data_IF_931430401993
#
_entry.id   IF_931430401993
#
_cell.length_a   1.000
_cell.length_b   1.000
_cell.length_c   1.000
_cell.angle_alpha   90.00
_cell.angle_beta   90.00
_cell.angle_gamma   90.00
#
_symmetry.space_group_name_H-M   'P 1'
#
loop_
_entity.id
_entity.type
_entity.pdbx_description
1 polymer ?
#
# COMPACT_ATOMS: atom_id res chain seq x y z
N UNK A 1 17.21 14.19 -9.50
CA UNK A 1 16.41 12.84 -8.65
C UNK A 1 15.36 12.39 -9.97
N UNK A 2 15.87 10.91 -10.06
CA UNK A 2 15.27 10.02 -10.92
C UNK A 2 14.10 9.26 -9.95
N UNK A 3 12.95 9.31 -10.43
CA UNK A 3 12.23 8.23 -9.85
C UNK A 3 11.75 7.09 -10.17
N UNK A 4 11.84 5.88 -10.54
CA UNK A 4 11.79 4.89 -11.03
C UNK A 4 10.06 3.73 -10.63
N UNK A 5 9.44 4.14 -11.83
CA UNK A 5 7.93 3.89 -12.06
C UNK A 5 7.66 2.16 -11.59
N UNK A 6 8.86 1.34 -11.87
CA UNK A 6 8.61 0.52 -11.45
C UNK A 6 8.93 -0.23 -10.30
N UNK A 7 9.74 0.59 -9.54
CA UNK A 7 10.48 0.30 -8.05
C UNK A 7 8.84 1.34 -7.24
N UNK A 8 8.04 2.04 -7.77
CA UNK A 8 7.00 2.07 -7.02
C UNK A 8 6.09 1.46 -6.70
N UNK A 9 5.71 0.88 -8.15
CA UNK A 9 4.50 0.06 -8.26
C UNK A 9 5.14 -1.46 -7.39
N UNK A 10 6.19 -2.26 -7.53
CA UNK A 10 6.61 -3.25 -6.52
C UNK A 10 6.74 -3.04 -5.11
N UNK A 11 6.81 -1.21 -4.86
CA UNK A 11 6.58 -1.19 -3.24
C UNK A 11 5.29 -0.82 -2.91
N UNK A 12 4.62 -0.83 -3.77
CA UNK A 12 3.08 -0.52 -3.53
C UNK A 12 2.22 -1.98 -3.29
N UNK A 13 2.80 -2.43 -4.07
CA UNK A 13 2.46 -4.12 -4.36
C UNK A 13 2.79 -5.23 -3.17
N UNK A 14 4.31 -4.87 -2.43
CA UNK A 14 4.52 -5.49 -1.55
C UNK A 14 4.14 -4.82 -0.10
N UNK A 15 3.30 -3.01 -0.05
CA UNK A 15 2.71 -2.85 0.82
C UNK A 15 1.60 -3.39 1.17
N UNK A 16 0.77 -3.57 0.07
CA UNK A 16 -0.26 -4.60 -0.21
C UNK A 16 -0.41 -6.16 -0.17
N UNK A 17 0.52 -6.94 0.21
CA UNK A 17 1.12 -7.75 0.52
C UNK A 17 0.98 -8.04 1.73
N UNK A 18 1.58 -6.87 2.47
CA UNK A 18 1.77 -7.08 4.04
C UNK A 18 1.24 -6.46 4.64
N UNK A 19 -0.23 -5.67 4.19
CA UNK A 19 -1.19 -5.45 4.70
C UNK A 19 -1.90 -6.62 4.98
N UNK A 20 -2.33 -7.15 4.00
CA UNK A 20 -3.13 -8.71 4.08
C UNK A 20 -2.31 -9.76 5.07
N UNK A 21 -1.37 -9.97 4.75
CA UNK A 21 -0.34 -10.86 5.73
C UNK A 21 -0.66 -10.60 7.45
N UNK A 22 -1.16 -8.80 7.50
CA UNK A 22 -0.36 -8.70 9.17
C UNK A 22 -2.18 -8.75 9.53
N UNK A 23 -3.39 -8.67 8.25
CA UNK A 23 -5.09 -8.74 8.66
C UNK A 23 -5.18 -10.36 9.09
N UNK A 24 -4.47 -11.32 8.26
CA UNK A 24 -4.93 -12.24 8.73
C UNK A 24 -4.02 -13.44 9.72
N UNK A 25 -3.18 -12.88 10.27
CA UNK A 25 -2.55 -13.26 11.16
C UNK A 25 -2.98 -12.80 12.56
N UNK A 26 -3.83 -11.47 12.38
CA UNK A 26 -4.35 -11.47 13.40
C UNK A 26 -5.67 -11.66 13.60
N UNK A 27 -6.65 -11.52 12.21
CA UNK A 27 -7.78 -12.21 12.56
C UNK A 27 -7.83 -13.78 12.99
N UNK A 28 -6.96 -14.14 13.04
CA UNK A 28 -6.44 -16.07 13.25
C UNK A 28 -5.96 -15.42 14.94
N UNK A 29 -5.52 -14.63 15.15
CA UNK A 29 -5.21 -14.85 16.86
C UNK A 29 -6.63 -13.94 17.59
N UNK A 30 -7.38 -13.89 16.79
CA UNK A 30 -8.76 -13.33 17.09
C UNK A 30 -9.28 -14.12 17.99
N UNK A 31 -9.35 -15.13 16.16
CA UNK A 31 -10.14 -16.64 16.72
C UNK A 31 -10.09 -17.10 17.48
N UNK A 32 -8.73 -17.19 18.03
CA UNK A 32 -7.89 -18.44 19.25
C UNK A 32 -8.89 -17.80 20.15
N UNK A 33 -8.14 -16.23 20.46
CA UNK A 33 -8.82 -15.66 21.88
C UNK A 33 -9.85 -15.82 21.90
N UNK A 34 -10.69 -15.48 20.58
CA UNK A 34 -12.46 -15.86 21.10
C UNK A 34 -12.99 -17.33 21.41
N UNK A 35 -11.80 -18.11 20.93
CA UNK A 35 -12.07 -19.55 21.63
C UNK A 35 -11.80 -19.82 22.73
N UNK A 36 -10.87 -19.24 23.53
CA UNK A 36 -10.31 -19.27 24.85
C UNK A 36 -11.32 -18.23 25.74
N UNK A 37 -12.04 -17.72 25.06
CA UNK A 37 -13.05 -16.71 26.29
C UNK A 37 -13.62 -17.37 27.09
N UNK A 38 -13.99 -18.75 27.28
CA UNK A 38 -14.97 -18.62 28.03
C UNK A 38 -13.99 -19.57 29.62
N UNK A 39 -12.45 -19.23 28.93
CA UNK A 39 -12.07 -19.58 30.84
C UNK A 39 -11.29 -18.52 31.41
N UNK A 40 -12.05 -17.14 30.84
CA UNK A 40 -11.84 -15.88 31.13
C UNK A 40 -11.91 -15.66 32.41
N UNK A 41 -12.35 -15.39 33.69
CA UNK A 41 -12.92 -15.57 34.42
C UNK A 41 -12.26 -13.74 35.17
N UNK A 42 -13.56 -13.35 35.95
CA UNK A 42 -13.19 -11.98 37.09
C UNK A 42 -12.48 -10.56 35.93
N UNK A 43 -11.64 -10.44 36.98
CA UNK A 43 -10.86 -8.74 36.47
C UNK A 43 -10.13 -9.02 35.68
N UNK A 44 -9.30 -9.88 35.16
CA UNK A 44 -8.34 -10.60 34.95
C UNK A 44 -9.31 -10.33 33.14
N UNK A 45 -10.59 -11.73 33.25
CA UNK A 45 -10.68 -11.83 31.78
C UNK A 45 -11.01 -11.13 31.03
N UNK A 46 -12.02 -10.15 31.92
CA UNK A 46 -12.61 -8.73 31.42
C UNK A 46 -11.42 -7.56 30.96
N UNK A 47 -9.94 -7.68 31.52
CA UNK A 47 -9.10 -7.21 30.55
C UNK A 47 -8.67 -7.44 29.24
N UNK A 48 -8.75 -8.75 29.33
CA UNK A 48 -8.21 -9.44 28.18
C UNK A 48 -9.06 -9.46 27.26
N UNK A 49 -10.14 -9.43 27.60
CA UNK A 49 -11.45 -9.08 26.26
C UNK A 49 -11.50 -8.01 25.68
N UNK A 50 -11.01 -6.67 26.24
CA UNK A 50 -10.86 -5.37 26.41
C UNK A 50 -9.31 -4.97 25.82
N UNK A 51 -8.59 -5.79 25.60
CA UNK A 51 -7.11 -5.85 24.88
C UNK A 51 -7.23 -6.43 23.74
N UNK A 52 -8.37 -7.70 23.15
CA UNK A 52 -8.20 -8.18 22.32
C UNK A 52 -9.26 -7.77 21.50
N UNK A 53 -10.16 -6.66 21.93
CA UNK A 53 -11.16 -5.26 21.04
C UNK A 53 -10.18 -4.36 20.72
N UNK A 54 -9.11 -3.95 21.16
CA UNK A 54 -8.39 -2.90 21.17
C UNK A 54 -7.18 -3.03 20.20
N UNK A 55 -6.63 -4.24 20.05
CA UNK A 55 -5.73 -5.15 19.17
C UNK A 55 -6.57 -5.02 17.93
N UNK A 56 -7.84 -5.76 17.91
CA UNK A 56 -8.34 -6.10 16.76
C UNK A 56 -9.05 -4.06 15.83
N UNK A 57 -9.56 -3.15 16.89
CA UNK A 57 -9.23 -1.49 16.03
C UNK A 57 -7.90 -0.66 15.73
N UNK A 58 -7.13 -1.76 16.41
CA UNK A 58 -5.69 -1.27 16.29
C UNK A 58 -4.99 -1.71 14.80
N UNK A 59 -5.56 -2.70 14.44
CA UNK A 59 -4.83 -3.66 13.48
C UNK A 59 -5.44 -3.11 12.19
N UNK A 60 -6.85 -3.02 12.81
CA UNK A 60 -7.96 -2.39 11.55
C UNK A 60 -7.58 -1.27 10.76
N UNK A 61 -7.03 -0.43 11.75
CA UNK A 61 -6.18 0.49 11.26
C UNK A 61 -5.12 0.90 10.47
N UNK A 62 -4.19 0.13 10.90
CA UNK A 62 -2.96 -0.04 10.50
C UNK A 62 -3.14 -1.07 9.13
N UNK A 63 -4.18 -1.90 9.16
CA UNK A 63 -4.50 -2.72 7.39
C UNK A 63 -4.98 -1.12 6.35
N UNK A 64 -5.75 -0.74 7.35
CA UNK A 64 -6.14 0.40 6.25
C UNK A 64 -5.41 1.85 6.22
N UNK A 65 -3.91 1.90 6.55
CA UNK A 65 -3.42 2.64 6.56
C UNK A 65 -1.96 2.36 5.43
N UNK A 66 -1.92 1.01 5.93
CA UNK A 66 -0.87 -0.02 4.49
C UNK A 66 -1.57 0.41 3.44
N UNK A 67 -2.37 -0.08 3.28
CA UNK A 67 -3.46 -0.27 2.14
C UNK A 67 -3.24 1.09 1.32
N UNK A 68 -3.67 2.30 2.34
CA UNK A 68 -3.67 3.29 1.37
C UNK A 68 -2.24 3.67 0.91
N UNK A 69 -0.45 3.50 1.38
CA UNK A 69 0.04 3.91 1.02
C UNK A 69 0.40 3.29 0.19
N UNK A 70 0.14 2.08 0.12
CA UNK A 70 0.08 0.72 -0.91
C UNK A 70 -0.47 1.45 -2.58
N UNK A 71 -1.65 1.69 -2.43
CA UNK A 71 -2.36 2.32 -3.48
C UNK A 71 -1.24 3.78 -3.98
N UNK A 72 -1.34 4.39 -3.17
CA UNK A 72 -0.13 5.94 -3.56
C UNK A 72 0.52 5.56 -4.48
N UNK A 73 1.73 4.36 -3.63
CA UNK A 73 2.84 4.39 -4.79
C UNK A 73 2.33 3.72 -5.86
N UNK A 74 1.47 2.43 -6.23
CA UNK A 74 1.08 2.47 -7.47
C UNK A 74 0.41 3.60 -8.64
N UNK A 75 -0.23 4.55 -7.83
CA UNK A 75 -0.65 5.84 -8.34
C UNK A 75 0.29 6.80 -8.97
N UNK A 76 1.33 6.82 -7.93
CA UNK A 76 2.51 7.72 -8.06
C UNK A 76 3.73 6.99 -9.41
N UNK A 77 3.48 5.37 -9.26
CA UNK A 77 4.35 5.27 -10.19
C UNK A 77 3.34 5.04 -11.87
N UNK A 78 2.01 5.17 -11.93
CA UNK A 78 1.43 5.33 -13.14
C UNK A 78 1.69 7.05 -13.54
N UNK A 79 1.74 8.03 -12.45
CA UNK A 79 1.93 9.11 -13.10
C UNK A 79 2.86 9.25 -13.72
N UNK A 80 4.68 9.21 -12.66
CA UNK A 80 5.54 8.80 -13.55
C UNK A 80 5.77 8.34 -14.59
N UNK A 81 5.39 7.26 -15.19
CA UNK A 81 4.99 6.98 -16.09
C UNK A 81 4.99 7.07 -17.09
N UNK A 82 3.24 7.61 -16.96
CA UNK A 82 2.65 8.63 -17.62
C UNK A 82 3.13 10.53 -18.24
N UNK A 83 3.75 10.43 -17.32
CA UNK A 83 4.67 11.58 -17.36
C UNK A 83 6.19 11.67 -18.64
N UNK A 84 6.83 10.79 -18.12
CA UNK A 84 8.07 10.23 -18.75
C UNK A 84 7.65 9.91 -20.21
N UNK A 85 6.51 9.17 -20.43
CA UNK A 85 6.14 8.84 -21.90
C UNK A 85 5.74 10.49 -22.73
N UNK A 86 4.98 11.13 -22.01
CA UNK A 86 4.69 12.52 -22.93
C UNK A 86 5.29 13.82 -22.72
N UNK A 87 6.69 13.24 -22.05
CA UNK A 87 8.01 14.29 -22.05
C UNK A 87 8.78 13.54 -23.19
N UNK A 88 9.23 12.20 -23.39
CA UNK A 88 9.48 11.48 -24.91
C UNK A 88 8.95 11.97 -25.94
N UNK A 89 7.29 12.04 -25.99
CA UNK A 89 6.62 12.12 -27.23
C UNK A 89 7.18 13.85 -27.61
N UNK A 90 6.86 14.90 -26.31
CA UNK A 90 7.17 16.06 -26.73
C UNK A 90 8.60 16.16 -27.24
N UNK A 91 9.71 15.86 -27.08
CA UNK A 91 10.96 15.36 -27.30
C UNK A 91 11.23 15.09 -28.42
N UNK A 92 10.51 14.21 -28.80
CA UNK A 92 10.30 13.28 -29.85
C UNK A 92 9.68 14.38 -31.41
N UNK A 93 8.71 14.92 -30.89
CA UNK A 93 8.38 15.55 -31.97
C UNK A 93 9.06 17.10 -32.40
N UNK A 94 9.44 17.36 -31.02
CA UNK A 94 10.53 18.93 -31.10
C UNK A 94 11.73 18.62 -32.12
N UNK A 95 12.25 17.67 -32.08
CA UNK A 95 13.48 17.28 -32.71
C UNK A 95 13.00 16.92 -34.53
N UNK A 96 12.07 16.44 -34.24
CA UNK A 96 11.61 15.83 -35.88
C UNK A 96 11.41 17.42 -36.58
N UNK A 97 10.47 18.75 -36.04
CA UNK A 97 10.41 19.83 -36.23
C UNK A 97 11.07 20.42 -36.54
N UNK A 98 12.65 20.80 -35.55
CA UNK A 98 14.46 21.22 -35.76
C UNK A 98 14.67 20.26 -37.12
N UNK A 99 15.04 18.69 -37.18
CA UNK A 99 15.05 18.24 -38.47
C UNK A 99 14.53 18.97 -40.12
N UNK A 100 13.12 19.11 -39.82
CA UNK A 100 12.49 19.75 -41.24
C UNK A 100 12.86 20.95 -41.27
N UNK A 101 12.98 21.82 -40.20
CA UNK A 101 13.17 23.69 -40.78
C UNK A 101 14.82 23.29 -41.16
N UNK A 102 15.80 22.89 -41.01
CA UNK A 102 17.44 22.12 -41.30
C UNK A 102 17.26 21.91 -42.65
N UNK A 103 16.61 20.87 -43.33
CA UNK A 103 16.59 20.70 -45.06
C UNK A 103 15.65 21.37 -45.44
N UNK A 104 14.63 22.46 -45.22
CA UNK A 104 14.41 23.49 -46.27
C UNK A 104 15.12 24.55 -46.40
#
# INVERSE_FOLDING_TARGET
MKVDPIDLYLSGSRTNQHAADLLAAHTSANSRAAEAHTGWVGASGAALTGLVESWHEFTTGIHSTMTQHGDHFTSSGHHYAATDTATARTIAEAGADTTSLNLG
#
